data_IF_853574256014
#
_entry.id   IF_853574256014
#
_cell.length_a   1.000
_cell.length_b   1.000
_cell.length_c   1.000
_cell.angle_alpha   90.00
_cell.angle_beta   90.00
_cell.angle_gamma   90.00
#
_symmetry.space_group_name_H-M   'P 1'
#
loop_
_entity.id
_entity.type
_entity.pdbx_description
1 polymer ?
#
# COMPACT_ATOMS: atom_id res chain seq x y z
N UNK A 1 9.57 -4.45 6.55
CA UNK A 1 10.29 -4.70 8.31
C UNK A 1 9.54 -3.63 8.66
N UNK A 2 9.25 -2.43 8.21
CA UNK A 2 8.37 -1.34 8.59
C UNK A 2 6.69 -1.50 8.35
N UNK A 3 6.13 -2.12 7.77
CA UNK A 3 4.94 -2.52 7.52
C UNK A 3 4.41 -3.54 8.11
N UNK A 4 5.21 -4.70 8.27
CA UNK A 4 4.30 -5.55 9.13
C UNK A 4 4.56 -5.32 10.65
N UNK A 5 5.32 -4.28 11.16
CA UNK A 5 5.59 -3.77 12.37
C UNK A 5 4.31 -3.10 12.81
N UNK A 6 3.95 -1.90 11.90
CA UNK A 6 2.33 -1.43 12.38
C UNK A 6 1.29 -1.59 11.81
N UNK A 7 1.32 -2.75 11.43
CA UNK A 7 -0.07 -3.93 10.92
C UNK A 7 -0.34 -4.16 11.86
N UNK A 8 -2.05 -4.27 12.31
CA UNK A 8 -2.63 -4.61 13.38
C UNK A 8 -2.81 -6.31 13.16
N UNK A 9 -2.40 -7.20 14.21
CA UNK A 9 -2.11 -8.45 14.36
C UNK A 9 -3.38 -9.22 14.67
N UNK A 10 -4.08 -9.72 14.10
CA UNK A 10 -5.27 -10.67 14.96
C UNK A 10 -5.02 -12.44 14.80
N UNK A 11 -5.29 -12.45 16.22
CA UNK A 11 -4.94 -13.71 16.34
C UNK A 11 -5.88 -15.11 15.43
N UNK A 12 -7.25 -14.14 15.08
CA UNK A 12 -8.17 -15.15 14.28
C UNK A 12 -7.45 -14.96 12.41
N UNK A 13 -7.54 -16.48 11.92
CA UNK A 13 -7.24 -16.37 10.75
C UNK A 13 -8.25 -15.64 9.54
N UNK A 14 -9.41 -15.51 10.05
CA UNK A 14 -9.92 -14.86 9.09
C UNK A 14 -11.01 -13.28 9.67
N UNK A 15 -10.91 -12.59 9.17
CA UNK A 15 -11.47 -11.38 9.19
C UNK A 15 -12.20 -10.79 8.77
N UNK A 16 -13.30 -10.64 9.54
CA UNK A 16 -14.79 -10.42 8.89
C UNK A 16 -14.92 -9.09 9.70
N UNK A 17 -15.28 -7.68 8.67
CA UNK A 17 -15.71 -6.34 8.86
C UNK A 17 -17.14 -6.54 8.80
N UNK A 18 -17.85 -5.38 9.20
CA UNK A 18 -19.02 -4.96 8.96
C UNK A 18 -19.41 -3.84 9.60
N UNK A 19 -20.06 -2.65 8.04
CA UNK A 19 -19.29 -1.58 8.19
C UNK A 19 -20.93 -0.83 8.01
N UNK A 20 -21.06 0.30 7.90
CA UNK A 20 -22.43 1.13 7.77
C UNK A 20 -22.06 1.53 5.95
N UNK A 21 -22.87 1.48 5.17
CA UNK A 21 -22.49 2.29 3.93
C UNK A 21 -22.69 3.73 4.02
N UNK A 22 -21.16 4.14 3.86
CA UNK A 22 -21.01 5.51 4.02
C UNK A 22 -21.74 6.47 3.00
N UNK A 23 -21.44 5.36 1.59
CA UNK A 23 -21.97 6.69 0.52
C UNK A 23 -23.47 7.03 0.34
N UNK A 24 -24.52 6.76 1.10
CA UNK A 24 -25.67 7.23 1.56
C UNK A 24 -26.12 8.08 2.77
N UNK A 25 -25.27 8.30 3.41
CA UNK A 25 -25.12 9.22 4.76
C UNK A 25 -25.90 10.50 4.65
N UNK A 26 -25.83 10.93 3.22
CA UNK A 26 -26.71 12.30 3.80
C UNK A 26 -28.34 11.58 3.16
N UNK A 27 -28.90 10.47 3.47
CA UNK A 27 -29.81 9.80 2.76
C UNK A 27 -30.23 9.22 4.56
N UNK A 28 -29.39 9.09 5.31
CA UNK A 28 -29.65 8.78 6.30
C UNK A 28 -29.58 10.03 7.96
N UNK A 29 -29.42 11.12 7.23
CA UNK A 29 -29.77 12.63 8.07
C UNK A 29 -30.95 12.35 9.06
N UNK A 30 -30.34 12.92 9.93
CA UNK A 30 -31.96 12.65 11.27
C UNK A 30 -32.66 14.20 10.77
N UNK A 31 -33.72 14.17 11.27
CA UNK A 31 -34.77 15.03 10.86
C UNK A 31 -35.28 15.45 12.15
N UNK A 32 -35.56 16.82 12.49
CA UNK A 32 -36.48 17.52 13.33
C UNK A 32 -37.90 16.94 13.33
N UNK A 33 -38.45 17.13 14.41
CA UNK A 33 -39.94 16.36 14.60
C UNK A 33 -40.47 17.66 14.83
N UNK A 34 -41.70 17.76 13.91
CA UNK A 34 -43.02 18.90 14.46
C UNK A 34 -44.04 18.50 15.08
N UNK A 35 -44.74 18.72 16.37
CA UNK A 35 -45.68 18.56 16.63
C UNK A 35 -46.71 18.00 15.84
N UNK A 36 -47.29 17.11 16.22
CA UNK A 36 -49.01 16.29 15.29
C UNK A 36 -48.22 15.80 13.82
N UNK A 37 -46.89 16.26 13.15
CA UNK A 37 -47.21 15.30 12.03
C UNK A 37 -46.18 13.94 12.20
N UNK A 38 -46.43 12.93 11.37
CA UNK A 38 -45.71 11.84 10.89
C UNK A 38 -44.24 12.00 11.04
N UNK A 39 -43.50 11.23 11.95
CA UNK A 39 -42.65 10.84 11.54
C UNK A 39 -41.67 9.59 10.59
N UNK A 40 -41.61 10.20 9.69
CA UNK A 40 -41.13 9.20 8.11
C UNK A 40 -39.89 8.84 8.77
N UNK A 41 -39.87 7.61 8.04
CA UNK A 41 -38.40 6.49 7.78
C UNK A 41 -37.39 7.29 7.07
N UNK A 42 -35.85 7.21 7.13
CA UNK A 42 -34.91 7.74 6.64
C UNK A 42 -33.58 6.93 6.03
N UNK A 43 -34.57 6.88 4.74
CA UNK A 43 -33.62 5.51 3.92
C UNK A 43 -33.59 4.24 4.52
N UNK A 44 -33.19 3.33 3.62
CA UNK A 44 -32.82 2.13 4.11
C UNK A 44 -31.18 1.94 4.56
N UNK A 45 -30.96 1.72 5.98
CA UNK A 45 -29.62 1.52 6.43
C UNK A 45 -29.28 -0.11 5.58
N UNK A 46 -28.43 0.07 4.87
CA UNK A 46 -27.67 -1.34 4.46
C UNK A 46 -26.15 -1.90 5.06
N UNK A 47 -25.90 -2.75 5.90
CA UNK A 47 -24.53 -3.02 5.92
C UNK A 47 -23.55 -3.75 4.92
N UNK A 48 -22.31 -2.82 4.85
CA UNK A 48 -21.61 -3.84 4.07
C UNK A 48 -20.54 -4.55 4.94
N UNK A 49 -20.27 -5.90 4.23
CA UNK A 49 -19.46 -7.15 4.83
C UNK A 49 -18.44 -7.48 4.29
N UNK A 50 -17.16 -7.72 5.08
CA UNK A 50 -15.85 -8.32 4.05
C UNK A 50 -15.92 -9.29 4.64
N UNK A 51 -15.32 -10.07 3.95
CA UNK A 51 -14.86 -11.64 4.86
C UNK A 51 -13.42 -11.85 4.07
N UNK A 52 -12.09 -12.46 4.84
CA UNK A 52 -11.14 -13.23 3.77
C UNK A 52 -10.88 -14.38 4.35
N UNK A 53 -10.64 -15.63 3.43
CA UNK A 53 -10.49 -16.89 4.36
C UNK A 53 -8.45 -16.95 3.86
N UNK A 54 -8.18 -17.91 4.76
CA UNK A 54 -6.35 -17.54 5.12
C UNK A 54 -5.67 -18.25 4.07
N UNK A 55 -5.12 -17.73 3.42
CA UNK A 55 -4.19 -18.91 2.60
C UNK A 55 -2.38 -19.03 3.13
N UNK A 56 -1.70 -20.38 2.98
CA UNK A 56 -0.44 -20.29 3.56
C UNK A 56 0.25 -19.61 2.33
N UNK A 57 1.27 -18.78 2.98
CA UNK A 57 2.34 -18.37 2.32
C UNK A 57 3.68 -18.55 3.09
N UNK A 58 4.39 -19.18 1.76
CA UNK A 58 5.81 -20.06 2.52
C UNK A 58 6.83 -20.00 1.64
N UNK A 59 7.95 -19.96 2.21
CA UNK A 59 9.54 -20.25 1.63
C UNK A 59 9.72 -21.80 1.57
N UNK A 60 10.69 -22.10 0.62
CA UNK A 60 11.34 -23.60 1.04
C UNK A 60 12.38 -22.95 0.23
N UNK A 61 13.01 -23.44 0.80
CA UNK A 61 14.82 -23.68 0.14
C UNK A 61 15.97 -24.73 0.54
N UNK A 62 17.19 -24.99 0.01
CA UNK A 62 17.29 -26.38 0.35
C UNK A 62 19.30 -25.85 -0.13
N UNK A 63 19.65 -26.71 0.98
CA UNK A 63 21.38 -26.23 0.64
C UNK A 63 21.84 -28.08 0.44
N UNK A 64 22.91 -28.08 -0.01
CA UNK A 64 23.79 -29.62 -0.41
C UNK A 64 24.57 -29.26 1.07
N UNK A 65 24.56 -30.62 1.78
CA UNK A 65 25.54 -31.21 2.81
C UNK A 65 26.78 -30.86 3.27
N UNK A 66 27.73 -30.83 1.80
CA UNK A 66 28.85 -30.82 1.59
C UNK A 66 29.16 -29.30 1.58
N UNK A 67 28.08 -28.26 0.62
CA UNK A 67 28.26 -26.74 1.31
C UNK A 67 28.31 -26.52 2.88
N UNK A 68 27.55 -27.20 3.62
CA UNK A 68 27.40 -26.92 4.79
C UNK A 68 28.71 -27.49 5.91
N UNK A 69 29.19 -28.51 5.63
CA UNK A 69 30.70 -29.00 6.05
C UNK A 69 31.82 -28.20 5.93
N UNK A 70 31.87 -27.67 4.23
CA UNK A 70 32.80 -27.04 4.07
C UNK A 70 33.05 -25.58 4.29
N UNK A 71 31.65 -24.49 4.78
CA UNK A 71 31.83 -23.53 5.96
C UNK A 71 31.56 -24.02 7.23
N UNK A 72 33.17 -23.50 7.81
CA UNK A 72 33.23 -23.83 9.09
C UNK A 72 33.37 -22.67 9.89
N UNK A 73 33.06 -21.21 9.21
CA UNK A 73 33.37 -20.01 9.80
C UNK A 73 32.24 -19.78 10.74
N UNK A 74 30.75 -20.30 10.36
CA UNK A 74 29.66 -19.88 10.85
C UNK A 74 28.10 -20.79 10.27
N UNK A 75 27.21 -20.60 11.27
CA UNK A 75 26.29 -21.48 10.91
C UNK A 75 25.68 -21.21 9.97
N UNK A 76 25.73 -21.58 8.89
CA UNK A 76 24.99 -21.65 7.69
C UNK A 76 23.36 -21.77 7.18
N UNK A 77 23.18 -22.53 8.15
CA UNK A 77 21.63 -23.37 8.34
C UNK A 77 21.33 -21.91 9.02
N UNK A 78 21.73 -21.18 10.31
CA UNK A 78 21.00 -20.07 10.73
C UNK A 78 21.10 -18.78 9.94
N UNK A 79 21.86 -18.80 9.04
CA UNK A 79 21.42 -17.55 8.03
C UNK A 79 21.26 -17.72 6.88
N UNK A 80 20.68 -18.89 6.34
CA UNK A 80 19.92 -19.04 5.37
C UNK A 80 18.25 -19.19 6.46
N UNK A 81 18.17 -19.68 7.68
CA UNK A 81 16.91 -19.64 7.94
C UNK A 81 16.89 -17.88 8.05
N UNK A 82 17.56 -17.15 8.40
CA UNK A 82 17.50 -15.53 8.63
C UNK A 82 17.33 -14.99 7.06
N UNK A 83 17.49 -15.57 6.27
CA UNK A 83 17.31 -14.64 4.59
C UNK A 83 16.18 -15.25 4.19
N UNK A 84 15.49 -16.66 4.39
CA UNK A 84 14.50 -16.74 4.06
C UNK A 84 12.83 -16.55 5.00
N UNK A 85 13.39 -16.08 6.41
CA UNK A 85 12.66 -15.13 7.12
C UNK A 85 12.76 -13.78 6.57
N UNK A 86 13.65 -13.42 6.28
CA UNK A 86 13.24 -11.79 5.65
C UNK A 86 12.63 -12.01 4.35
N UNK A 87 12.64 -12.60 3.36
CA UNK A 87 11.97 -12.57 1.87
C UNK A 87 10.77 -13.25 2.17
N UNK A 88 10.50 -13.93 3.26
CA UNK A 88 8.71 -14.41 3.59
C UNK A 88 7.95 -13.24 3.71
N UNK A 89 8.76 -12.16 4.95
CA UNK A 89 8.58 -10.98 5.21
C UNK A 89 8.29 -9.79 4.59
N UNK A 90 9.30 -9.85 3.60
CA UNK A 90 9.26 -8.97 2.47
C UNK A 90 8.21 -9.36 1.14
N UNK A 91 8.14 -10.54 1.07
CA UNK A 91 6.60 -10.89 0.20
C UNK A 91 4.86 -10.82 0.62
N UNK A 92 5.12 -10.92 2.13
CA UNK A 92 3.80 -10.53 2.73
C UNK A 92 3.55 -9.55 2.81
N UNK A 93 4.80 -8.51 3.18
CA UNK A 93 4.56 -7.08 3.19
C UNK A 93 4.23 -5.80 1.68
N UNK A 94 4.68 -6.71 0.68
CA UNK A 94 4.18 -6.39 -0.61
C UNK A 94 3.02 -6.94 -1.07
N UNK A 95 2.90 -7.92 -1.00
CA UNK A 95 1.16 -8.14 -1.19
C UNK A 95 0.12 -7.69 -0.15
N UNK A 96 0.48 -7.15 1.02
CA UNK A 96 0.01 -6.32 1.63
C UNK A 96 -0.59 -5.11 0.58
N UNK A 97 0.72 -4.07 0.06
CA UNK A 97 0.66 -2.97 -0.09
C UNK A 97 0.42 -2.87 -1.62
N UNK A 98 0.81 -3.40 -2.46
CA UNK A 98 0.81 -3.72 -3.67
C UNK A 98 0.38 -4.82 -4.30
N UNK A 99 -0.08 -6.15 -3.87
CA UNK A 99 0.07 -7.01 -4.18
C UNK A 99 1.19 -7.66 -4.39
N UNK A 100 1.07 -9.28 -4.90
CA UNK A 100 2.62 -9.67 -5.08
C UNK A 100 2.48 -9.88 -6.49
N UNK A 101 2.16 -9.12 -7.70
CA UNK A 101 2.40 -8.94 -8.92
C UNK A 101 2.56 -10.00 -10.18
N UNK A 102 1.79 -11.30 -9.68
CA UNK A 102 1.79 -12.55 -10.26
C UNK A 102 0.73 -12.72 -10.92
N UNK A 103 0.58 -13.10 -12.19
CA UNK A 103 -0.63 -13.08 -13.04
C UNK A 103 -1.83 -13.66 -12.41
N UNK A 104 -2.91 -14.16 -12.81
CA UNK A 104 -3.98 -14.97 -12.07
C UNK A 104 -3.47 -16.62 -12.93
N UNK A 105 -3.32 -17.83 -11.99
CA UNK A 105 -2.99 -19.08 -12.84
C UNK A 105 -1.68 -19.34 -12.29
N UNK A 106 -0.76 -18.52 -11.69
CA UNK A 106 0.22 -18.89 -11.32
C UNK A 106 0.20 -19.61 -9.34
N UNK A 107 0.59 -20.92 -10.13
CA UNK A 107 0.97 -21.72 -8.22
C UNK A 107 1.12 -20.77 -7.22
N UNK A 108 2.46 -20.13 -7.49
CA UNK A 108 2.99 -19.09 -6.71
C UNK A 108 1.82 -18.04 -5.98
N UNK A 109 1.00 -17.77 -6.74
CA UNK A 109 0.39 -16.21 -6.67
C UNK A 109 -0.29 -17.02 -5.10
N UNK A 110 -0.14 -15.43 -4.16
CA UNK A 110 -1.05 -14.63 -3.37
C UNK A 110 -2.19 -14.16 -3.61
N UNK A 111 -3.24 -14.75 -3.68
CA UNK A 111 -4.32 -14.45 -3.92
C UNK A 111 -4.71 -12.91 -3.12
N UNK A 112 -5.66 -12.11 -4.26
CA UNK A 112 -6.11 -10.93 -4.10
C UNK A 112 -7.19 -10.90 -3.02
N UNK A 113 -8.05 -11.91 -3.43
CA UNK A 113 -9.34 -12.03 -2.22
C UNK A 113 -8.74 -12.61 -0.98
N UNK A 114 -7.56 -13.25 -0.64
CA UNK A 114 -7.29 -13.89 0.62
C UNK A 114 -6.64 -12.80 1.16
N UNK A 115 -5.11 -11.99 0.91
CA UNK A 115 -4.87 -10.83 0.82
C UNK A 115 -5.23 -9.80 0.32
N UNK A 116 -5.79 -8.73 0.87
CA UNK A 116 -6.30 -8.27 -0.20
C UNK A 116 -5.19 -6.76 -0.01
N UNK A 117 -4.83 -6.42 -1.29
CA UNK A 117 -3.76 -5.41 -1.01
C UNK A 117 -4.54 -3.96 -1.11
N UNK A 118 -3.79 -2.64 -0.29
CA UNK A 118 -4.44 -1.58 -0.07
C UNK A 118 -4.14 -0.72 -0.99
N UNK A 119 -3.87 -1.16 -2.16
CA UNK A 119 -3.43 -0.27 -3.28
C UNK A 119 -4.77 -0.13 -4.33
N UNK A 120 -4.64 -1.79 -4.65
CA UNK A 120 -5.94 -2.68 -5.26
C UNK A 120 -7.20 -2.86 -5.06
N UNK A 121 -7.11 -2.39 -3.53
CA UNK A 121 -8.67 -2.22 -2.95
C UNK A 121 -9.23 -1.87 -3.60
N UNK A 122 -11.04 -1.85 -3.30
CA UNK A 122 -12.09 -1.41 -3.92
C UNK A 122 -11.82 0.39 -3.53
N UNK A 123 -12.87 0.86 -4.67
CA UNK A 123 -12.68 2.51 -4.37
C UNK A 123 -13.56 3.23 -2.82
N UNK A 124 -14.31 2.14 -2.37
CA UNK A 124 -15.12 2.12 -0.72
C UNK A 124 -13.52 2.39 0.21
N UNK A 125 -12.70 1.21 0.23
CA UNK A 125 -11.48 1.60 1.37
C UNK A 125 -10.74 2.45 0.67
N UNK A 126 -9.82 2.16 -0.87
CA UNK A 126 -8.85 3.42 -1.57
C UNK A 126 -9.44 4.48 -2.04
N UNK A 127 -8.56 5.60 -2.07
CA UNK A 127 -8.93 7.30 -2.54
C UNK A 127 -8.05 6.50 -3.65
N UNK A 128 -8.80 6.50 -5.00
CA UNK A 128 -7.93 6.84 -5.98
C UNK A 128 -7.33 8.24 -6.70
N UNK A 129 -6.81 9.25 -6.58
CA UNK A 129 -6.44 10.26 -6.86
C UNK A 129 -5.05 10.27 -8.03
N UNK A 130 -5.80 11.32 -8.80
CA UNK A 130 -4.89 11.79 -9.93
C UNK A 130 -4.22 12.60 -10.11
N UNK A 131 -3.13 12.87 -10.26
CA UNK A 131 -1.76 13.71 -10.29
C UNK A 131 -1.84 14.18 -11.62
N UNK A 132 -2.61 15.24 -11.76
CA UNK A 132 -2.46 16.45 -13.03
C UNK A 132 -1.11 17.60 -13.31
N UNK A 133 -0.31 16.48 -13.29
CA UNK A 133 0.89 17.56 -13.79
C UNK A 133 1.15 19.11 -14.76
N UNK A 134 0.00 18.81 -16.05
CA UNK A 134 0.14 19.12 -17.14
C UNK A 134 -1.58 20.79 -16.73
N UNK A 135 -1.81 20.61 -16.24
CA UNK A 135 -3.04 21.36 -15.36
C UNK A 135 -2.47 21.88 -13.86
N UNK A 136 -1.57 21.28 -13.11
CA UNK A 136 -0.37 22.04 -12.24
C UNK A 136 0.35 23.22 -13.13
N UNK A 137 0.72 22.90 -14.13
CA UNK A 137 1.99 23.80 -14.99
C UNK A 137 0.63 24.72 -15.51
N UNK A 138 0.13 25.14 -15.82
CA UNK A 138 -0.77 26.30 -16.22
C UNK A 138 -1.73 26.74 -15.10
N UNK A 139 -1.82 25.80 -14.06
CA UNK A 139 -2.54 26.75 -13.06
C UNK A 139 -0.94 27.70 -11.92
N UNK A 140 0.14 27.10 -12.23
CA UNK A 140 0.91 28.03 -11.51
C UNK A 140 1.44 28.84 -12.39
N UNK A 141 1.17 28.93 -13.66
CA UNK A 141 1.70 30.07 -14.85
C UNK A 141 0.60 31.52 -14.90
N UNK A 142 -0.44 30.70 -14.38
CA UNK A 142 -1.77 31.58 -14.10
C UNK A 142 -1.90 32.71 -15.43
N UNK A 143 -1.79 34.23 -15.70
CA UNK A 143 -1.84 35.05 -16.82
C UNK A 143 -0.39 35.51 -17.06
N UNK A 144 0.69 34.80 -16.06
CA UNK A 144 1.99 35.16 -16.75
C UNK A 144 3.03 33.75 -17.26
N UNK A 145 2.90 33.57 -18.78
CA UNK A 145 3.02 32.95 -19.89
C UNK A 145 4.67 32.92 -19.31
N UNK A 146 4.96 33.82 -19.30
CA UNK A 146 6.69 34.09 -19.07
C UNK A 146 7.10 33.67 -18.32
N UNK A 147 6.49 32.67 -16.83
CA UNK A 147 7.24 32.00 -15.58
C UNK A 147 7.49 30.79 -16.29
N UNK A 148 8.77 30.33 -16.12
CA UNK A 148 9.39 29.12 -16.33
C UNK A 148 9.82 28.63 -14.77
N UNK A 149 8.55 27.54 -14.36
CA UNK A 149 8.76 26.97 -13.49
C UNK A 149 9.30 25.94 -13.58
N UNK A 150 10.68 25.34 -12.38
CA UNK A 150 11.19 23.94 -12.80
C UNK A 150 10.42 22.70 -12.77
N UNK A 151 10.88 21.97 -13.75
CA UNK A 151 9.61 20.70 -13.57
C UNK A 151 9.55 19.81 -12.52
N UNK A 152 10.80 19.67 -11.45
CA UNK A 152 10.40 19.14 -10.07
C UNK A 152 9.73 20.27 -8.94
N UNK A 153 9.62 21.34 -8.95
CA UNK A 153 8.69 21.90 -8.70
C UNK A 153 7.21 21.94 -9.03
N UNK A 154 6.40 21.97 -10.57
CA UNK A 154 5.58 21.36 -10.88
C UNK A 154 4.80 19.89 -10.22
N UNK A 155 6.01 19.06 -10.02
CA UNK A 155 5.97 17.66 -10.26
C UNK A 155 5.39 18.03 -8.49
N UNK A 156 6.44 18.49 -7.45
CA UNK A 156 6.27 18.33 -6.47
C UNK A 156 4.53 18.77 -5.75
N UNK A 157 4.53 19.95 -6.58
CA UNK A 157 3.30 20.55 -5.85
C UNK A 157 1.94 20.26 -6.60
N UNK A 158 2.22 19.74 -7.76
CA UNK A 158 1.14 18.79 -8.47
C UNK A 158 0.41 17.45 -7.23
N UNK A 159 1.71 16.50 -6.91
CA UNK A 159 1.81 15.58 -5.94
C UNK A 159 0.80 16.03 -4.35
N UNK A 160 1.83 16.89 -3.73
CA UNK A 160 1.23 17.92 -2.31
C UNK A 160 -0.45 17.94 -2.85
N UNK A 161 -0.63 19.14 -3.73
CA UNK A 161 -2.24 19.44 -4.08
C UNK A 161 -3.17 18.25 -4.20
N UNK A 162 -2.54 17.02 -4.93
CA UNK A 162 -3.90 16.18 -5.29
C UNK A 162 -3.41 15.22 -4.05
N UNK A 163 -3.17 15.17 -3.32
CA UNK A 163 -2.77 14.28 -1.94
C UNK A 163 -3.91 15.54 -0.57
N UNK A 164 -3.51 16.65 -0.62
CA UNK A 164 -4.63 17.25 0.20
C UNK A 164 -5.45 17.30 -0.04
N UNK A 165 -6.20 17.65 -1.47
CA UNK A 165 -7.57 17.12 -1.90
C UNK A 165 -8.27 15.78 -1.64
N UNK A 166 -7.31 14.89 -2.25
CA UNK A 166 -7.73 13.65 -1.63
C UNK A 166 -8.14 13.37 -0.35
N UNK A 167 -7.36 13.91 0.48
CA UNK A 167 -7.04 13.99 2.20
C UNK A 167 -8.72 14.39 2.62
N UNK A 168 -9.47 15.32 2.10
CA UNK A 168 -10.53 15.69 2.33
C UNK A 168 -11.37 14.45 2.57
N UNK A 169 -11.81 13.46 2.05
CA UNK A 169 -12.30 12.16 2.14
C UNK A 169 -11.49 11.38 2.81
N UNK A 170 -10.77 11.70 3.41
CA UNK A 170 -10.04 10.30 3.94
C UNK A 170 -10.69 10.24 5.40
N UNK A 171 -10.72 8.35 5.48
CA UNK A 171 -11.64 8.63 7.14
C UNK A 171 -10.85 7.42 8.07
N UNK A 172 -9.26 7.30 7.67
CA UNK A 172 -8.97 6.45 8.27
C UNK A 172 -8.32 6.96 9.64
N UNK A 173 -7.82 6.08 10.73
CA UNK A 173 -7.60 6.39 11.99
C UNK A 173 -5.34 6.90 11.96
N UNK A 174 -5.45 7.73 12.91
CA UNK A 174 -4.74 8.69 13.39
C UNK A 174 -3.70 9.38 12.35
N UNK A 175 -2.63 9.10 12.56
CA UNK A 175 -1.80 9.85 11.98
C UNK A 175 -1.43 9.20 10.52
N UNK A 176 -1.58 9.19 8.97
CA UNK A 176 -1.47 8.27 8.44
C UNK A 176 0.57 8.49 7.71
N UNK A 177 1.03 7.98 7.22
CA UNK A 177 2.26 7.56 6.75
C UNK A 177 1.85 7.59 5.28
N UNK A 178 3.37 8.33 4.71
CA UNK A 178 3.48 8.28 3.22
C UNK A 178 4.39 7.43 2.64
N UNK A 179 4.14 6.47 2.03
CA UNK A 179 4.99 5.51 1.26
C UNK A 179 5.61 5.86 -0.17
N UNK A 180 6.11 5.68 -0.75
CA UNK A 180 6.59 5.79 -1.91
C UNK A 180 8.16 6.01 -2.84
N UNK A 181 8.47 5.88 -4.02
CA UNK A 181 9.48 5.36 -4.31
C UNK A 181 10.66 6.58 -3.96
N UNK A 182 11.61 5.97 -3.76
CA UNK A 182 12.88 6.78 -3.17
C UNK A 182 13.26 8.13 -4.45
N UNK A 183 13.08 7.43 -5.81
CA UNK A 183 13.34 8.91 -6.74
C UNK A 183 12.24 9.47 -6.91
N UNK A 184 10.62 9.53 -6.35
CA UNK A 184 9.16 10.28 -6.19
C UNK A 184 10.03 11.26 -5.01
N UNK A 185 10.74 11.07 -3.96
CA UNK A 185 11.32 11.93 -2.51
C UNK A 185 12.28 13.02 -3.22
N UNK A 186 13.43 12.10 -3.66
CA UNK A 186 14.36 12.97 -3.98
C UNK A 186 13.58 14.34 -5.30
N UNK A 187 13.18 13.78 -6.25
CA UNK A 187 12.41 14.70 -7.03
C UNK A 187 11.65 16.07 -6.36
N UNK A 188 10.71 15.40 -5.04
CA UNK A 188 10.45 16.61 -4.10
C UNK A 188 11.61 16.96 -3.32
N UNK A 189 12.23 17.07 -3.47
CA UNK A 189 13.87 17.58 -2.33
C UNK A 189 14.21 18.46 -3.07
N UNK A 190 14.42 17.81 -4.46
CA UNK A 190 14.86 18.99 -5.61
C UNK A 190 14.24 19.79 -6.03
N UNK A 191 12.67 20.15 -5.56
CA UNK A 191 12.01 21.97 -6.56
C UNK A 191 12.39 22.39 -5.68
N UNK A 192 12.74 23.50 -6.56
CA UNK A 192 13.47 25.09 -6.58
C UNK A 192 12.13 26.25 -7.17
N UNK A 193 12.11 27.09 -6.22
CA UNK A 193 11.85 28.33 -6.85
C UNK A 193 11.93 29.13 -7.59
N UNK A 194 11.31 30.04 -8.11
CA UNK A 194 11.67 31.09 -9.58
C UNK A 194 13.25 31.62 -8.99
N UNK A 195 13.48 31.88 -7.65
CA UNK A 195 14.65 32.51 -7.27
C UNK A 195 15.80 31.16 -7.19
N UNK A 196 15.32 30.12 -7.67
CA UNK A 196 16.71 28.91 -7.79
C UNK A 196 16.84 28.55 -6.11
N UNK A 197 15.82 29.18 -5.25
CA UNK A 197 15.98 28.47 -3.53
C UNK A 197 15.06 26.96 -3.27
N UNK A 198 16.42 25.92 -2.61
CA UNK A 198 15.60 25.12 -2.30
C UNK A 198 13.86 25.26 -1.44
N UNK A 199 12.85 24.37 -1.47
CA UNK A 199 11.45 24.49 -1.30
C UNK A 199 11.70 24.02 0.27
N UNK A 200 12.05 22.54 0.31
CA UNK A 200 12.30 21.81 1.34
C UNK A 200 13.56 21.39 1.62
N UNK A 201 13.97 21.92 2.85
CA UNK A 201 15.79 22.05 2.77
C UNK A 201 15.92 20.26 3.37
N UNK A 202 14.63 19.59 4.13
CA UNK A 202 14.91 18.21 4.41
C UNK A 202 13.49 17.88 4.17
N UNK A 203 13.82 16.49 4.97
CA UNK A 203 12.31 15.44 4.92
C UNK A 203 11.29 15.85 5.92
N UNK A 204 11.84 16.78 6.79
CA UNK A 204 10.69 16.94 8.03
C UNK A 204 9.89 18.24 7.14
N UNK A 205 10.38 19.12 6.44
CA UNK A 205 9.58 19.89 6.02
C UNK A 205 8.62 19.59 5.02
N UNK A 206 9.01 18.43 4.37
CA UNK A 206 8.21 18.12 3.03
C UNK A 206 7.14 17.28 3.73
N UNK A 207 7.41 16.38 4.85
CA UNK A 207 6.76 16.10 5.89
C UNK A 207 5.69 16.69 6.34
N UNK A 208 5.91 17.74 6.80
CA UNK A 208 4.69 18.80 7.40
C UNK A 208 4.35 19.73 5.81
N UNK A 209 4.32 19.42 4.65
CA UNK A 209 3.69 20.16 3.95
C UNK A 209 2.47 19.29 3.12
N UNK A 210 3.01 17.15 3.33
CA UNK A 210 1.96 16.67 3.07
C UNK A 210 1.20 16.40 4.17
N UNK A 211 1.55 16.77 5.32
CA UNK A 211 0.83 16.74 6.68
C UNK A 211 0.67 15.15 7.01
N UNK A 212 1.91 14.76 6.92
CA UNK A 212 1.96 12.72 7.34
C UNK A 212 2.66 12.88 8.61
N UNK A 213 2.77 11.32 9.01
CA UNK A 213 3.80 10.75 10.39
C UNK A 213 5.10 10.73 10.08
N UNK A 214 5.48 9.98 8.72
CA UNK A 214 6.68 9.38 8.47
C UNK A 214 6.36 9.53 7.11
N UNK A 215 7.58 9.84 5.91
CA UNK A 215 7.82 9.46 4.79
C UNK A 215 9.04 8.19 4.79
N UNK A 216 7.88 7.03 3.98
CA UNK A 216 8.65 5.74 3.99
C UNK A 216 8.91 5.42 2.26
N UNK A 217 10.04 5.00 2.20
CA UNK A 217 10.56 5.16 0.52
C UNK A 217 10.47 3.00 0.74
N UNK A 218 10.45 2.93 -0.48
CA UNK A 218 10.21 1.66 -0.90
C UNK A 218 10.61 1.23 -2.53
N UNK A 219 11.44 0.61 -2.82
CA UNK A 219 11.61 0.49 -4.11
C UNK A 219 10.89 -0.28 -5.18
N UNK A 220 10.11 -1.19 -4.24
CA UNK A 220 9.12 -1.96 -4.64
C UNK A 220 7.95 -1.13 -5.18
N UNK A 221 7.83 0.23 -5.21
CA UNK A 221 6.40 1.07 -5.21
C UNK A 221 7.16 1.10 -7.07
N UNK A 222 8.13 0.52 -7.45
CA UNK A 222 8.88 1.87 -8.56
C UNK A 222 8.63 0.70 -9.97
N UNK A 223 7.64 1.57 -11.08
CA UNK A 223 7.38 0.64 -12.29
C UNK A 223 6.13 0.17 -12.04
N UNK A 224 5.18 0.43 -10.93
CA UNK A 224 3.99 -0.61 -10.62
C UNK A 224 2.93 0.32 -11.26
N UNK A 225 2.10 -0.25 -12.28
CA UNK A 225 0.99 0.12 -12.92
C UNK A 225 -0.20 -0.79 -12.92
N UNK A 226 -1.31 -0.46 -13.01
CA UNK A 226 -2.64 -1.07 -12.90
C UNK A 226 -3.42 -0.72 -13.73
N UNK A 227 -4.39 -1.29 -14.51
CA UNK A 227 -5.33 -0.81 -15.82
C UNK A 227 -6.76 -0.68 -14.74
N UNK A 228 -7.29 0.27 -15.16
CA UNK A 228 -8.40 0.94 -14.64
C UNK A 228 -9.66 0.00 -15.49
N UNK A 229 -10.94 -0.24 -14.90
CA UNK A 229 -12.22 -0.90 -15.21
C UNK A 229 -12.15 0.19 -17.17
N UNK A 230 -11.98 1.79 -16.93
CA UNK A 230 -11.90 2.42 -18.38
C UNK A 230 -10.69 1.64 -19.33
N UNK A 231 -10.05 0.88 -19.21
CA UNK A 231 -8.59 0.30 -19.54
C UNK A 231 -7.69 1.36 -19.66
N UNK A 232 -7.73 2.61 -18.82
CA UNK A 232 -6.55 3.25 -18.88
C UNK A 232 -5.20 2.28 -17.57
N UNK A 233 -3.96 3.02 -17.99
CA UNK A 233 -3.07 2.46 -17.72
C UNK A 233 -2.62 3.65 -16.30
N UNK A 234 -2.82 3.38 -15.10
CA UNK A 234 -1.97 4.49 -14.35
C UNK A 234 -1.47 3.93 -13.22
N UNK A 235 0.29 4.70 -13.17
CA UNK A 235 1.38 4.33 -12.55
C UNK A 235 1.28 4.74 -11.38
N UNK A 236 1.40 3.99 -10.39
CA UNK A 236 1.68 4.38 -9.17
C UNK A 236 2.79 5.60 -8.44
N UNK A 237 2.34 6.19 -7.73
CA UNK A 237 3.27 7.22 -7.27
C UNK A 237 3.78 7.45 -6.17
N UNK A 238 3.02 6.61 -5.11
CA UNK A 238 2.45 6.97 -3.78
C UNK A 238 1.07 6.60 -2.88
N UNK A 239 1.50 5.71 -2.18
CA UNK A 239 0.42 5.45 -1.23
C UNK A 239 0.22 6.40 0.42
N UNK A 240 -0.85 7.39 0.73
CA UNK A 240 -0.81 6.99 1.95
C UNK A 240 -1.69 6.39 2.68
N UNK A 241 -1.06 5.80 3.88
CA UNK A 241 -1.89 5.42 4.71
C UNK A 241 -1.57 4.70 6.22
N UNK A 242 -2.65 4.73 6.83
CA UNK A 242 -2.11 4.38 8.52
C UNK A 242 -2.18 2.85 8.58
N UNK A 243 -1.22 1.79 8.41
CA UNK A 243 -0.98 0.56 8.69
C UNK A 243 -1.72 0.00 10.03
N UNK A 244 -2.40 0.91 10.99
CA UNK A 244 -3.10 0.42 11.76
C UNK A 244 -4.75 0.03 11.67
N UNK A 245 -5.07 0.33 10.10
CA UNK A 245 -6.41 0.15 10.26
C UNK A 245 -5.92 -0.71 8.97
N UNK A 246 -5.24 -1.33 8.54
CA UNK A 246 -5.03 -2.80 8.34
C UNK A 246 -5.20 -4.32 9.24
N UNK A 247 -5.34 -5.15 8.75
CA UNK A 247 -5.78 -6.28 10.15
C UNK A 247 -4.92 -7.40 9.37
N UNK A 248 -4.05 -7.99 9.67
CA UNK A 248 -3.67 -9.56 9.04
C UNK A 248 -3.95 -10.48 10.26
N UNK A 249 -5.28 -11.21 9.81
CA UNK A 249 -5.51 -12.15 10.66
C UNK A 249 -4.32 -13.64 10.39
N UNK A 250 -4.02 -13.69 11.43
CA UNK A 250 -3.05 -15.42 11.18
C UNK A 250 -3.68 -16.67 12.52
N UNK A 251 -3.14 -17.84 12.12
CA UNK A 251 -3.19 -18.53 13.25
C UNK A 251 -2.28 -18.28 14.17
N UNK A 252 -2.36 -18.60 15.66
CA UNK A 252 -0.80 -18.17 16.91
C UNK A 252 -1.03 -16.65 16.67
N UNK A 253 -1.28 -15.83 15.97
CA UNK A 253 -0.73 -14.44 15.79
C UNK A 253 0.28 -14.04 15.01
N UNK A 254 0.29 -14.17 14.32
CA UNK A 254 1.16 -14.56 12.90
C UNK A 254 2.40 -15.11 13.20
N UNK A 255 2.47 -16.79 14.19
CA UNK A 255 3.56 -17.30 14.07
C UNK A 255 4.04 -17.80 12.39
N UNK A 256 5.14 -17.78 12.34
CA UNK A 256 5.98 -18.20 11.00
C UNK A 256 6.73 -19.48 11.88
N UNK A 257 5.91 -20.75 10.96
CA UNK A 257 5.90 -21.96 11.27
C UNK A 257 7.68 -22.61 10.73
N UNK A 258 8.73 -23.07 11.39
CA UNK A 258 9.77 -23.55 10.68
C UNK A 258 9.91 -25.14 10.53
N UNK A 259 9.75 -25.87 9.60
CA UNK A 259 10.22 -26.94 9.22
C UNK A 259 11.59 -27.55 8.64
N UNK A 260 12.17 -28.44 9.13
CA UNK A 260 13.65 -29.04 8.62
C UNK A 260 13.12 -30.26 8.32
N UNK A 261 13.92 -30.66 7.07
CA UNK A 261 13.97 -32.20 6.81
C UNK A 261 15.03 -32.45 6.07
N UNK A 262 16.31 -33.85 6.06
CA UNK A 262 16.95 -34.23 5.35
C UNK A 262 16.48 -35.23 4.30
N UNK A 263 17.13 -34.92 3.05
CA UNK A 263 16.67 -35.65 2.04
C UNK A 263 18.29 -36.35 1.76
N UNK A 264 17.80 -37.55 1.79
CA UNK A 264 18.88 -38.83 2.09
C UNK A 264 19.18 -39.07 0.50
N UNK A 265 18.28 -39.15 -0.59
CA UNK A 265 18.40 -39.16 -1.98
C UNK A 265 19.44 -37.98 -2.51
N UNK A 266 19.34 -36.80 -2.29
CA UNK A 266 20.02 -35.65 -2.55
C UNK A 266 20.87 -35.31 -1.79
N UNK A 267 21.72 -35.87 -0.82
CA UNK A 267 22.23 -35.30 0.12
C UNK A 267 22.12 -33.72 0.59
N UNK A 268 20.80 -33.30 0.83
CA UNK A 268 20.19 -32.00 1.42
C UNK A 268 19.51 -31.82 2.09
N UNK A 269 19.91 -30.79 2.85
CA UNK A 269 18.90 -30.06 4.01
C UNK A 269 17.67 -29.24 3.57
N UNK A 270 16.96 -29.35 3.63
CA UNK A 270 15.38 -28.81 3.43
C UNK A 270 15.16 -27.59 4.66
N UNK A 271 14.28 -26.73 3.61
CA UNK A 271 14.43 -25.85 5.15
C UNK A 271 12.54 -25.24 4.50
N UNK A 272 11.69 -25.19 5.55
CA UNK A 272 10.43 -24.73 4.39
C UNK A 272 10.08 -23.73 5.82
N UNK A 273 9.91 -22.45 5.72
CA UNK A 273 9.15 -21.32 6.50
C UNK A 273 7.88 -21.14 5.96
N UNK A 274 6.09 -21.49 6.93
CA UNK A 274 5.49 -20.96 6.13
C UNK A 274 4.45 -20.60 7.27
N UNK A 275 3.56 -19.64 6.89
CA UNK A 275 2.40 -18.71 7.51
C UNK A 275 1.08 -19.12 7.17
N UNK A 276 0.17 -19.34 7.66
CA UNK A 276 -1.19 -19.12 7.47
C UNK A 276 -1.98 -17.74 7.77
N UNK A 277 -2.22 -17.12 6.56
CA UNK A 277 -2.70 -15.58 6.94
C UNK A 277 -3.76 -15.19 6.03
N UNK A 278 -4.56 -14.11 6.74
CA UNK A 278 -5.43 -13.30 6.03
C UNK A 278 -5.75 -12.05 6.20
N UNK A 279 -5.42 -11.25 4.89
CA UNK A 279 -5.69 -9.81 5.43
C UNK A 279 -6.42 -8.72 4.23
N UNK A 280 -6.82 -7.80 5.08
CA UNK A 280 -7.99 -6.71 4.51
C UNK A 280 -7.35 -5.32 5.08
N UNK A 281 -7.81 -4.46 4.42
CA UNK A 281 -8.44 -2.91 5.08
C UNK A 281 -9.56 -3.21 5.84
N UNK A 282 -9.59 -2.08 7.35
CA UNK A 282 -10.60 -2.76 7.95
C UNK A 282 -11.49 -1.51 8.06
N UNK A 283 -11.29 -0.26 7.59
CA UNK A 283 -11.52 1.10 7.24
C UNK A 283 -12.44 1.27 5.91
N UNK A 284 -13.30 2.00 5.90
CA UNK A 284 -13.34 2.73 4.59
C UNK A 284 -12.88 4.17 4.41
N UNK A 285 -12.42 4.42 3.37
CA UNK A 285 -11.90 5.78 2.54
C UNK A 285 -10.80 5.66 3.76
N UNK A 286 -9.52 4.87 3.99
CA UNK A 286 -8.50 4.90 4.95
C UNK A 286 -7.19 4.86 4.16
N UNK A 287 -6.98 4.73 2.55
CA UNK A 287 -6.19 4.50 2.10
C UNK A 287 -6.11 5.76 1.05
N UNK A 288 -4.78 6.38 0.49
CA UNK A 288 -5.36 7.35 -0.44
C UNK A 288 -3.60 6.70 -1.50
N UNK A 289 -4.78 6.38 -3.35
CA UNK A 289 -3.19 5.87 -4.15
C UNK A 289 -2.99 7.49 -4.94
N UNK A 290 -2.20 7.79 -4.92
CA UNK A 290 -1.71 8.92 -5.44
C UNK A 290 -1.18 8.07 -7.45
N UNK A 291 -1.95 8.68 -8.20
CA UNK A 291 -1.53 7.72 -9.32
C UNK A 291 -1.28 9.12 -10.74
N UNK A 292 -0.53 8.45 -11.64
CA UNK A 292 -0.48 9.54 -12.72
C UNK A 292 -0.76 8.38 -13.77
N UNK A 293 -1.42 8.90 -14.74
CA UNK A 293 -1.83 8.78 -16.18
C UNK A 293 -0.64 8.42 -16.87
N UNK A 294 0.03 7.00 -17.21
CA UNK A 294 0.64 6.60 -18.40
C UNK A 294 0.28 6.60 -19.43
N UNK A 295 1.24 8.43 -20.13
CA UNK A 295 0.97 8.79 -21.74
C UNK A 295 1.80 7.45 -22.12
N UNK A 296 1.33 6.79 -23.00
CA UNK A 296 1.98 6.16 -24.44
C UNK A 296 2.66 7.05 -24.73
N UNK A 297 3.94 7.21 -24.62
CA UNK A 297 5.16 8.25 -25.03
C UNK A 297 5.60 6.81 -25.87
N UNK A 298 5.29 6.74 -27.18
CA UNK A 298 5.86 5.25 -27.68
C UNK A 298 6.80 5.83 -28.48
N UNK A 299 8.34 5.31 -27.55
CA UNK A 299 9.52 5.03 -27.84
C UNK A 299 9.58 3.71 -27.46
N UNK A 300 9.55 3.01 -27.84
CA UNK A 300 10.55 1.73 -28.44
C UNK A 300 11.78 2.13 -28.75
N UNK A 301 12.96 1.68 -27.24
CA UNK A 301 13.92 1.47 -27.92
C UNK A 301 14.86 0.11 -27.18
#
# INVERSE_FOLDING_TARGET
GKVLAKVHKSPISRIRTRQADIRNIEALRAQGYKKGSEKKYVGNFSLIHRTTDPQTVYVKSKIDRDDIIDIQDFDVVQYLYGIDRMNLNEELATAIVLGDGREDGDEGKIAQDKIRPIWLDDELYTIHADVDIAGMKTSLQGTNTGANFGDNYVYAEAVIQSLLYAREKYKGSGTPDFYCTPHLLNVMLLARDLNGRRIYDNVNELRAALNVGEIITAEQFEGKVRTTKDQKKKKLLGLMYNMADYSLGSTKGGEITHFTDFDIDFNQQKSLLETRCSGANTRVMSAIALEEDVTDTGVGG
#
